data_IF_336492418917
#
_entry.id   IF_336492418917
#
_cell.length_a   1.000
_cell.length_b   1.000
_cell.length_c   1.000
_cell.angle_alpha   90.00
_cell.angle_beta   90.00
_cell.angle_gamma   90.00
#
_symmetry.space_group_name_H-M   'P 1'
#
loop_
_entity.id
_entity.type
_entity.pdbx_description
1 polymer ?
#
# COMPACT_ATOMS: atom_id res chain seq x y z
N UNK A 1 3.67 -19.32 3.91
CA UNK A 1 3.75 -17.70 4.51
C UNK A 1 2.25 -17.42 4.18
N UNK A 2 1.87 -16.71 5.51
CA UNK A 2 0.12 -16.28 6.46
C UNK A 2 0.38 -15.05 5.44
N UNK A 3 -1.37 -15.32 5.00
CA UNK A 3 -1.80 -14.39 4.28
C UNK A 3 -3.32 -13.39 4.48
N UNK A 4 -3.42 -12.87 4.20
CA UNK A 4 -4.74 -12.12 4.52
C UNK A 4 -5.27 -11.28 2.98
N UNK A 5 -6.95 -11.03 2.95
CA UNK A 5 -7.24 -10.30 1.95
C UNK A 5 -7.80 -8.74 2.32
N UNK A 6 -7.57 -7.83 1.72
CA UNK A 6 -8.25 -6.48 1.58
C UNK A 6 -8.73 -6.48 0.05
N UNK A 7 -9.04 -5.30 0.55
CA UNK A 7 -10.01 -4.42 -0.56
C UNK A 7 -9.24 -3.29 -1.01
N UNK A 8 -8.48 -2.85 -2.37
CA UNK A 8 -7.74 -2.07 -2.81
C UNK A 8 -8.56 -1.32 -3.92
N UNK A 9 -8.57 0.39 -4.00
CA UNK A 9 -8.86 1.27 -4.26
C UNK A 9 -8.29 0.77 -6.06
N UNK A 10 -8.88 0.53 -6.97
CA UNK A 10 -8.63 0.20 -8.53
C UNK A 10 -9.40 1.44 -9.77
N UNK A 11 -9.76 2.47 -8.97
CA UNK A 11 -10.12 3.69 -9.68
C UNK A 11 -11.95 3.40 -10.61
N UNK A 12 -12.18 3.47 -11.47
CA UNK A 12 -13.59 3.12 -11.95
C UNK A 12 -13.21 1.59 -13.41
N UNK A 13 -14.40 0.45 -12.66
CA UNK A 13 -14.34 -0.76 -13.09
C UNK A 13 -15.28 -0.37 -13.89
N UNK A 14 -15.72 -0.78 -15.07
CA UNK A 14 -16.94 -0.91 -16.41
C UNK A 14 -17.53 -1.90 -16.27
N UNK A 15 -16.77 -2.83 -16.18
CA UNK A 15 -17.11 -4.46 -16.46
C UNK A 15 -16.20 -5.47 -15.79
N UNK A 16 -16.83 -7.10 -15.83
CA UNK A 16 -15.89 -8.42 -15.43
C UNK A 16 -15.03 -8.12 -16.57
N UNK A 17 -15.25 -7.79 -17.39
CA UNK A 17 -13.44 -8.11 -18.62
C UNK A 17 -13.18 -6.95 -18.00
N UNK A 18 -13.03 -5.95 -18.21
CA UNK A 18 -12.30 -4.48 -17.47
C UNK A 18 -11.27 -4.81 -15.82
N UNK A 19 -11.99 -5.62 -15.20
CA UNK A 19 -11.59 -6.21 -14.17
C UNK A 19 -10.32 -7.28 -14.22
N UNK A 20 -11.01 -7.97 -15.61
CA UNK A 20 -10.19 -8.80 -15.18
C UNK A 20 -8.67 -8.99 -16.01
N UNK A 21 -8.94 -7.71 -16.93
CA UNK A 21 -7.37 -7.41 -17.42
C UNK A 21 -6.92 -6.00 -16.29
N UNK A 22 -7.24 -5.00 -15.69
CA UNK A 22 -6.76 -4.55 -14.76
C UNK A 22 -6.43 -4.78 -13.85
N UNK A 23 -7.22 -5.57 -12.68
CA UNK A 23 -6.71 -6.28 -11.14
C UNK A 23 -6.05 -6.72 -11.28
N UNK A 24 -5.50 -7.52 -11.95
CA UNK A 24 -3.89 -8.35 -11.44
C UNK A 24 -3.33 -7.24 -10.87
N UNK A 25 -2.53 -6.07 -12.29
CA UNK A 25 -2.04 -5.01 -12.47
C UNK A 25 -2.03 -4.46 -11.04
N UNK A 26 -2.89 -4.05 -10.82
CA UNK A 26 -3.31 -3.47 -9.44
C UNK A 26 -2.45 -4.57 -8.32
N UNK A 27 -3.28 -5.70 -8.16
CA UNK A 27 -2.74 -6.45 -7.28
C UNK A 27 -1.09 -6.78 -7.21
N UNK A 28 -0.24 -7.05 -8.64
CA UNK A 28 1.11 -7.18 -8.60
C UNK A 28 1.64 -5.50 -8.45
N UNK A 29 1.16 -4.70 -8.25
CA UNK A 29 2.00 -3.55 -7.75
C UNK A 29 2.02 -2.94 -6.14
N UNK A 30 1.12 -3.93 -5.71
CA UNK A 30 1.02 -4.39 -4.38
C UNK A 30 1.92 -5.34 -3.45
N UNK A 31 2.65 -6.07 -4.32
CA UNK A 31 2.95 -7.74 -4.64
C UNK A 31 1.87 -8.38 -3.61
N UNK A 32 0.98 -8.62 -4.59
CA UNK A 32 -0.08 -9.36 -4.28
C UNK A 32 -0.93 -10.26 -5.12
N UNK A 33 -1.91 -11.36 -4.97
CA UNK A 33 -2.73 -11.45 -5.94
C UNK A 33 -4.00 -11.29 -6.17
N UNK A 34 -4.80 -11.04 -7.13
CA UNK A 34 -6.34 -10.64 -7.66
C UNK A 34 -6.97 -12.15 -7.20
N UNK A 35 -8.27 -11.53 -5.85
CA UNK A 35 -8.64 -13.33 -5.83
C UNK A 35 -9.79 -13.48 -6.89
N UNK A 36 -10.21 -12.76 -7.54
CA UNK A 36 -10.92 -12.53 -8.91
C UNK A 36 -12.61 -11.30 -8.39
N UNK A 37 -12.33 -11.39 -7.26
CA UNK A 37 -13.54 -10.45 -6.76
C UNK A 37 -13.02 -8.70 -6.49
N UNK A 38 -14.22 -8.17 -7.49
CA UNK A 38 -13.93 -6.62 -7.20
C UNK A 38 -15.92 -6.05 -6.98
N UNK A 39 -15.99 -4.85 -6.90
CA UNK A 39 -17.22 -4.03 -6.88
C UNK A 39 -16.84 -3.02 -6.92
N UNK A 40 -17.93 -2.00 -7.27
CA UNK A 40 -18.54 -0.52 -7.21
C UNK A 40 -18.41 0.28 -6.07
N UNK A 41 -17.69 0.91 -5.48
CA UNK A 41 -18.16 1.69 -4.38
C UNK A 41 -18.47 2.74 -4.28
N UNK A 42 -18.24 3.62 -5.51
CA UNK A 42 -18.66 4.49 -6.43
C UNK A 42 -19.18 4.75 -7.47
N UNK A 43 -20.37 4.56 -7.96
CA UNK A 43 -21.04 4.49 -9.16
C UNK A 43 -20.37 5.86 -9.92
N UNK A 44 -19.70 5.28 -11.28
CA UNK A 44 -19.03 5.52 -12.32
C UNK A 44 -17.52 6.38 -11.92
N UNK A 45 -17.01 6.31 -10.77
CA UNK A 45 -16.01 7.11 -10.44
C UNK A 45 -15.09 5.98 -9.34
N UNK A 46 -15.45 5.11 -8.82
CA UNK A 46 -14.44 4.07 -7.90
C UNK A 46 -15.22 2.71 -7.77
N UNK A 47 -14.06 1.93 -8.18
CA UNK A 47 -14.24 0.57 -7.62
C UNK A 47 -13.29 -0.23 -7.06
N UNK A 48 -13.22 -1.50 -6.24
CA UNK A 48 -12.23 -1.97 -5.16
C UNK A 48 -11.80 -3.57 -5.83
N UNK A 49 -10.66 -3.80 -5.85
CA UNK A 49 -10.64 -5.07 -5.81
C UNK A 49 -9.88 -5.74 -4.28
N UNK A 50 -10.22 -7.40 -4.48
CA UNK A 50 -9.74 -7.87 -3.34
C UNK A 50 -8.36 -8.67 -3.66
N UNK A 51 -7.64 -8.18 -3.05
CA UNK A 51 -6.31 -8.57 -2.85
C UNK A 51 -5.69 -9.54 -1.93
N UNK A 52 -5.08 -10.46 -1.77
CA UNK A 52 -4.55 -11.31 -0.91
C UNK A 52 -2.94 -10.81 -1.15
N UNK A 53 -2.85 -10.24 -0.09
CA UNK A 53 -1.52 -9.61 0.69
C UNK A 53 -0.76 -11.11 1.30
N UNK A 54 0.44 -11.00 1.89
CA UNK A 54 1.34 -12.00 2.36
C UNK A 54 1.55 -10.70 3.84
N UNK A 55 1.86 -11.63 4.70
CA UNK A 55 2.20 -11.06 6.19
C UNK A 55 3.36 -10.27 5.95
N UNK A 56 4.65 -10.83 5.78
CA UNK A 56 5.72 -10.03 5.03
C UNK A 56 6.20 -10.90 3.83
N UNK A 57 6.43 -10.17 3.14
CA UNK A 57 7.44 -9.82 2.01
C UNK A 57 8.65 -10.55 1.95
N UNK A 58 9.01 -11.20 0.97
CA UNK A 58 9.87 -11.73 1.19
C UNK A 58 10.85 -11.62 -0.30
N UNK A 59 12.05 -11.51 -0.72
CA UNK A 59 12.96 -11.76 -2.19
C UNK A 59 14.14 -11.68 -1.68
N UNK A 60 14.57 -11.23 -2.70
CA UNK A 60 16.43 -11.09 -2.81
C UNK A 60 16.19 -9.26 -3.10
N UNK A 61 15.52 -9.02 -3.55
CA UNK A 61 15.79 -7.62 -4.51
C UNK A 61 15.10 -6.34 -3.31
N UNK A 62 15.63 -5.13 -3.27
CA UNK A 62 15.24 -4.25 -2.57
C UNK A 62 14.73 -2.89 -3.15
N UNK A 63 13.76 -2.29 -3.08
CA UNK A 63 13.48 -0.66 -3.16
C UNK A 63 13.31 0.10 -2.12
N UNK A 64 13.88 1.41 -1.96
CA UNK A 64 13.36 2.56 -0.71
C UNK A 64 12.96 3.42 -1.57
N UNK A 65 11.76 4.16 -1.06
CA UNK A 65 11.00 5.35 -0.75
C UNK A 65 10.57 6.00 -0.21
N UNK A 66 9.93 7.48 -0.24
CA UNK A 66 9.58 8.02 0.61
C UNK A 66 7.92 7.59 0.33
N UNK A 67 7.24 7.87 1.18
CA UNK A 67 5.75 7.67 1.64
C UNK A 67 4.95 8.74 1.99
N UNK A 68 4.20 8.88 2.16
CA UNK A 68 3.20 9.90 2.91
C UNK A 68 2.76 9.26 5.05
N UNK A 69 3.17 9.97 5.78
CA UNK A 69 3.09 9.37 6.80
C UNK A 69 1.92 10.12 7.65
N UNK A 70 1.46 10.96 7.09
CA UNK A 70 0.76 12.34 7.50
C UNK A 70 1.95 13.39 8.75
N UNK A 71 0.91 13.99 9.37
CA UNK A 71 2.56 15.00 10.25
C UNK A 71 2.54 14.09 11.42
N UNK A 72 4.05 13.84 11.61
CA UNK A 72 4.93 13.94 12.57
C UNK A 72 5.81 14.81 13.19
N UNK A 73 5.87 15.15 14.50
CA UNK A 73 5.82 16.36 15.70
C UNK A 73 6.96 15.71 16.06
N UNK A 74 7.59 14.88 15.63
CA UNK A 74 8.97 14.12 16.65
C UNK A 74 9.61 13.39 15.73
N UNK A 75 10.95 13.18 16.35
CA UNK A 75 11.33 11.82 15.74
C UNK A 75 11.39 10.63 16.47
N UNK A 76 11.07 10.61 18.19
CA UNK A 76 10.46 9.93 19.33
C UNK A 76 9.13 9.14 18.56
N UNK A 77 7.67 10.60 18.22
CA UNK A 77 7.11 9.66 17.32
C UNK A 77 7.05 9.07 15.99
N UNK A 78 8.18 9.67 15.41
CA UNK A 78 8.37 8.83 13.95
C UNK A 78 8.81 7.00 14.19
N UNK A 79 9.99 7.12 15.25
CA UNK A 79 10.51 6.32 15.20
C UNK A 79 9.38 4.97 16.20
N UNK A 80 8.30 5.80 16.80
CA UNK A 80 7.34 5.02 17.41
C UNK A 80 6.46 4.69 16.41
N UNK A 81 5.81 5.61 15.37
CA UNK A 81 4.33 4.96 14.54
C UNK A 81 5.37 4.49 13.38
N UNK A 82 6.38 4.93 12.45
CA UNK A 82 6.40 4.43 11.64
C UNK A 82 6.78 2.78 11.10
N UNK A 83 7.51 2.13 12.09
CA UNK A 83 7.12 0.63 11.29
C UNK A 83 5.76 0.21 11.35
N UNK A 84 4.55 0.68 11.91
CA UNK A 84 3.18 0.63 11.45
C UNK A 84 2.53 1.16 10.38
N UNK A 85 2.84 2.54 9.96
CA UNK A 85 2.49 2.75 8.57
C UNK A 85 3.55 2.14 7.86
N UNK A 86 4.50 2.21 7.89
CA UNK A 86 5.35 1.22 6.71
C UNK A 86 4.64 -0.18 5.91
N UNK A 87 4.15 -0.74 7.51
CA UNK A 87 3.60 -2.01 7.28
C UNK A 87 2.09 -1.75 6.57
N UNK A 88 1.32 -0.54 6.84
CA UNK A 88 0.34 -0.24 5.74
C UNK A 88 0.71 -0.21 4.28
N UNK A 89 1.65 0.17 3.92
CA UNK A 89 2.32 0.30 2.39
C UNK A 89 2.58 -1.15 1.88
N UNK A 90 2.88 -2.13 3.09
CA UNK A 90 3.37 -3.79 2.58
C UNK A 90 4.66 -3.50 2.95
N UNK A 91 5.64 -2.84 3.53
CA UNK A 91 6.62 -2.64 3.45
C UNK A 91 7.34 -2.42 5.02
N UNK A 92 8.94 -2.19 4.94
CA UNK A 92 9.92 -2.49 6.46
C UNK A 92 10.00 -0.59 6.70
N UNK A 93 9.81 0.08 7.86
CA UNK A 93 10.08 1.00 8.26
C UNK A 93 11.91 1.37 8.13
N UNK A 94 12.93 2.01 7.35
CA UNK A 94 13.70 2.08 7.43
C UNK A 94 14.74 2.80 8.72
N UNK A 95 13.71 3.74 9.47
CA UNK A 95 14.09 4.80 10.41
C UNK A 95 14.30 5.69 9.85
N UNK A 96 14.46 6.11 8.43
CA UNK A 96 14.18 7.83 8.33
C UNK A 96 12.38 8.07 7.81
N UNK A 97 13.21 9.44 8.02
CA UNK A 97 11.35 10.47 8.32
C UNK A 97 11.73 11.88 7.51
N UNK A 98 11.45 12.50 6.94
CA UNK A 98 11.26 13.77 6.83
C UNK A 98 9.84 14.34 7.39
N UNK A 99 9.56 16.15 7.40
CA UNK A 99 8.54 16.94 7.11
C UNK A 99 8.71 17.59 5.66
N UNK A 100 7.57 17.50 4.79
CA UNK A 100 7.80 18.31 3.77
C UNK A 100 6.62 19.23 3.81
N UNK A 101 5.89 19.13 4.49
CA UNK A 101 4.79 20.84 4.92
C UNK A 101 4.88 20.83 6.22
N UNK A 102 5.35 21.52 6.89
CA UNK A 102 4.95 21.95 8.54
C UNK A 102 3.55 22.15 8.82
N UNK A 103 3.43 21.04 9.85
CA UNK A 103 2.06 21.01 10.09
C UNK A 103 1.14 20.28 9.53
N UNK A 104 1.65 20.02 8.35
CA UNK A 104 0.47 19.17 7.63
C UNK A 104 1.13 17.82 7.48
N UNK A 105 2.52 17.68 6.64
CA UNK A 105 2.57 16.32 6.13
C UNK A 105 3.58 15.66 6.13
N UNK A 106 4.19 14.65 6.86
CA UNK A 106 5.67 14.54 6.74
C UNK A 106 5.79 13.15 5.61
N UNK A 107 6.88 12.28 5.65
CA UNK A 107 7.17 11.37 4.88
C UNK A 107 8.02 10.01 5.61
N UNK A 108 7.74 9.20 5.49
CA UNK A 108 8.69 7.99 6.37
C UNK A 108 9.48 7.33 4.91
N UNK A 109 10.64 6.95 4.79
CA UNK A 109 11.41 6.18 4.01
C UNK A 109 11.13 4.96 4.36
N UNK A 110 10.74 3.86 3.41
CA UNK A 110 10.07 2.31 3.15
C UNK A 110 11.01 2.11 2.64
N UNK A 111 10.64 0.47 3.36
CA UNK A 111 11.69 -0.46 2.15
C UNK A 111 11.20 -1.60 1.46
N UNK A 112 10.65 -1.81 0.19
CA UNK A 112 9.98 -3.41 -0.34
C UNK A 112 10.85 -3.95 -0.26
N UNK A 113 10.50 -5.31 -0.32
CA UNK A 113 11.12 -6.71 -0.20
C UNK A 113 9.95 -7.68 -1.46
N UNK A 114 11.12 -8.04 -2.44
CA UNK A 114 10.59 -8.59 -3.64
C UNK A 114 11.65 -9.73 -4.50
#
# INVERSE_FOLDING_TARGET
MSTFKVNIPAGPLWSDEDAKEKAPKIAAAHQGKWTGQWNTVVPSEMSVIEVELNVKNSGNNEFTTDVLAGPIWSNDEAQQVGSAIAASYGAEFTGQWNTIVEGVMSVIQIKYTF
#
